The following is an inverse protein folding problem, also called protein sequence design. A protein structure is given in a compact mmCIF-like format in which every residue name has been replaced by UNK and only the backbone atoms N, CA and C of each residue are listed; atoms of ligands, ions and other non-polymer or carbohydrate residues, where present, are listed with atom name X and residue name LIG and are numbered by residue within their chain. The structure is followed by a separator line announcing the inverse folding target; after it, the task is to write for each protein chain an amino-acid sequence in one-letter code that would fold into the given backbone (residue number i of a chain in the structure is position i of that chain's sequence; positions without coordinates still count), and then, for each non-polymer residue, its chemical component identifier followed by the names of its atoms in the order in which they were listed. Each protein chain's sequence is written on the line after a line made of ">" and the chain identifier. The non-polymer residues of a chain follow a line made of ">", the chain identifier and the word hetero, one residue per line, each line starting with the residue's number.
data_IF_913211249507
#
_entry.id   IF_913211249507
#
_cell.length_a   1.000
_cell.length_b   1.000
_cell.length_c   1.000
_cell.angle_alpha   90.00
_cell.angle_beta   90.00
_cell.angle_gamma   90.00
#
_symmetry.space_group_name_H-M   'P 1'
#
loop_
_entity.id
_entity.type
_entity.pdbx_description
1 polymer ?
#
# COMPACT_ATOMS: atom_id res chain seq x y z
N UNK A 1 -19.00 9.15 9.94
CA UNK A 1 -18.22 7.89 10.23
C UNK A 1 -18.61 6.76 9.64
N UNK A 2 -17.78 5.66 8.76
CA UNK A 2 -18.52 4.10 8.94
C UNK A 2 -18.52 3.30 10.26
N UNK A 3 -18.70 2.15 9.87
CA UNK A 3 -19.16 0.77 10.93
C UNK A 3 -17.46 0.03 10.33
N UNK A 4 -17.23 -0.04 9.75
CA UNK A 4 -15.58 -0.35 9.76
C UNK A 4 -14.77 0.62 8.97
N UNK A 5 -15.07 1.33 8.34
CA UNK A 5 -13.70 2.29 7.54
C UNK A 5 -13.80 3.47 8.35
N UNK A 6 -12.37 3.59 9.48
CA UNK A 6 -12.24 4.83 9.80
C UNK A 6 -11.57 5.77 8.85
N UNK A 7 -10.86 7.03 9.30
CA UNK A 7 -9.93 8.31 9.02
C UNK A 7 -9.17 7.31 7.92
N UNK A 8 -8.55 6.30 8.02
CA UNK A 8 -7.15 5.77 7.86
C UNK A 8 -7.36 4.00 7.06
N UNK A 9 -9.05 4.13 6.91
CA UNK A 9 -9.09 2.90 6.51
C UNK A 9 -9.65 1.84 7.76
N UNK A 10 -10.33 0.50 7.15
CA UNK A 10 -10.53 -0.20 7.61
C UNK A 10 -9.53 -1.18 9.04
N UNK A 11 -9.30 -0.48 9.35
CA UNK A 11 -8.32 -1.18 10.71
C UNK A 11 -8.49 -2.09 11.53
N UNK A 12 -7.88 -3.27 12.24
CA UNK A 12 -7.76 -4.16 13.30
C UNK A 12 -6.83 -5.06 13.67
N UNK A 13 -7.12 -5.72 14.46
CA UNK A 13 -6.02 -6.29 14.92
C UNK A 13 -6.58 -7.98 13.36
N UNK A 14 -5.59 -8.69 13.15
CA UNK A 14 -5.89 -9.44 11.94
C UNK A 14 -6.58 -10.88 13.14
N UNK A 15 -7.33 -11.20 12.00
CA UNK A 15 -8.42 -12.68 12.28
C UNK A 15 -8.98 -12.13 13.72
N UNK A 16 -9.00 -11.09 14.72
CA UNK A 16 -9.85 -10.61 15.08
C UNK A 16 -10.70 -10.01 14.91
N UNK A 17 -10.48 -8.52 14.41
CA UNK A 17 -11.17 -7.50 14.13
C UNK A 17 -11.28 -7.13 12.60
N UNK A 18 -10.78 -7.37 11.87
CA UNK A 18 -10.24 -7.58 10.44
C UNK A 18 -9.81 -8.85 10.47
N UNK A 19 -10.28 -9.28 9.10
CA UNK A 19 -10.65 -11.02 8.96
C UNK A 19 -10.52 -11.23 6.99
N UNK A 20 -9.79 -11.94 6.90
CA UNK A 20 -9.73 -13.00 5.34
C UNK A 20 -11.42 -12.56 4.71
N UNK A 21 -12.56 -12.76 5.37
CA UNK A 21 -13.46 -12.63 4.98
C UNK A 21 -14.13 -11.33 4.93
N UNK A 22 -13.39 -10.40 5.69
CA UNK A 22 -13.97 -9.18 5.28
C UNK A 22 -13.20 -8.81 4.23
N UNK A 23 -11.62 -9.09 3.57
CA UNK A 23 -11.49 -8.65 2.73
C UNK A 23 -11.57 -9.17 1.49
N UNK A 24 -11.97 -10.45 1.40
CA UNK A 24 -13.02 -11.11 0.11
C UNK A 24 -14.27 -10.76 -0.73
N UNK A 25 -14.89 -10.03 0.76
CA UNK A 25 -15.90 -9.05 0.78
C UNK A 25 -15.39 -7.85 -0.03
N UNK A 26 -14.85 -7.16 0.47
CA UNK A 26 -13.86 -5.64 0.02
C UNK A 26 -13.83 -6.20 -1.58
N UNK A 27 -13.01 -6.68 -1.84
CA UNK A 27 -12.93 -7.12 -3.25
C UNK A 27 -13.97 -7.43 -4.02
N UNK A 28 -14.82 -8.16 -3.74
CA UNK A 28 -16.17 -8.67 -4.47
C UNK A 28 -16.91 -7.49 -4.59
N UNK A 29 -17.08 -6.58 -3.66
CA UNK A 29 -18.01 -5.29 -3.99
C UNK A 29 -16.91 -4.31 -5.03
N UNK A 30 -16.14 -4.16 -4.82
CA UNK A 30 -15.37 -3.41 -5.58
C UNK A 30 -14.95 -3.80 -6.57
N UNK A 31 -14.68 -4.65 -7.05
CA UNK A 31 -15.05 -5.68 -8.55
C UNK A 31 -15.84 -5.86 -9.32
N UNK A 32 -16.79 -5.47 -8.79
CA UNK A 32 -18.09 -5.89 -9.35
C UNK A 32 -18.59 -3.82 -9.12
N UNK A 33 -18.17 -2.93 -8.82
CA UNK A 33 -18.78 -2.05 -8.74
C UNK A 33 -18.17 -1.24 -9.67
N UNK A 34 -16.63 -1.17 -10.04
CA UNK A 34 -15.98 -0.99 -10.93
C UNK A 34 -16.51 -1.19 -12.25
N UNK A 35 -16.45 -2.55 -12.49
CA UNK A 35 -17.34 -3.23 -14.04
C UNK A 35 -18.65 -2.43 -14.07
N UNK A 36 -19.22 -2.51 -12.69
CA UNK A 36 -20.47 -1.66 -13.23
C UNK A 36 -20.49 -0.34 -13.93
N UNK A 37 -19.60 0.59 -13.43
CA UNK A 37 -19.14 1.87 -13.67
C UNK A 37 -18.47 1.89 -14.79
N UNK A 38 -17.77 0.98 -15.15
CA UNK A 38 -16.97 0.94 -16.54
C UNK A 38 -18.27 0.18 -17.70
N UNK A 39 -18.96 -0.63 -17.27
CA UNK A 39 -20.10 -0.72 -18.14
C UNK A 39 -21.46 0.72 -18.54
N UNK A 40 -21.77 1.33 -17.64
CA UNK A 40 -22.70 2.27 -17.68
C UNK A 40 -21.85 3.54 -18.57
N UNK A 41 -20.47 3.43 -19.01
CA UNK A 41 -19.80 4.50 -19.31
C UNK A 41 -19.55 4.09 -21.23
N UNK A 42 -19.98 2.76 -21.51
CA UNK A 42 -19.99 2.01 -22.59
C UNK A 42 -18.72 1.34 -22.50
N UNK A 43 -17.72 0.98 -21.52
CA UNK A 43 -16.74 0.43 -21.72
C UNK A 43 -16.73 -0.98 -21.31
N UNK A 44 -16.92 -1.95 -21.93
CA UNK A 44 -16.98 -3.50 -21.28
C UNK A 44 -15.58 -4.05 -20.92
N UNK A 45 -14.46 -3.57 -20.87
CA UNK A 45 -13.05 -4.02 -20.40
C UNK A 45 -13.28 -4.42 -19.09
N UNK A 46 -12.69 -5.52 -17.93
CA UNK A 46 -12.47 -5.21 -17.19
C UNK A 46 -12.09 -4.08 -16.47
N UNK A 47 -12.84 -3.91 -14.68
CA UNK A 47 -11.94 -2.90 -13.96
C UNK A 47 -10.19 -3.82 -13.58
N UNK A 48 -9.65 -2.69 -13.32
CA UNK A 48 -8.00 -2.79 -12.94
C UNK A 48 -7.89 -2.03 -12.06
N UNK A 49 -7.47 -2.98 -11.25
CA UNK A 49 -7.31 -2.71 -9.65
C UNK A 49 -6.04 -3.04 -9.25
N UNK A 50 -4.94 -1.75 -8.44
CA UNK A 50 -3.72 -2.43 -8.02
C UNK A 50 -3.90 -2.56 -6.85
N UNK A 51 -2.64 -3.48 -6.28
CA UNK A 51 -2.98 -3.68 -4.61
C UNK A 51 -1.46 -3.59 -4.27
N UNK A 52 -1.44 -2.82 -3.25
CA UNK A 52 -0.03 -2.90 -2.52
C UNK A 52 0.22 -3.48 -1.25
N UNK A 53 0.98 -3.65 -0.93
CA UNK A 53 1.05 -4.06 0.72
C UNK A 53 2.64 -3.81 1.70
N UNK A 54 1.92 -3.94 2.98
CA UNK A 54 3.36 -3.67 3.50
C UNK A 54 4.00 -4.77 4.00
N UNK A 55 4.91 -5.03 5.05
CA UNK A 55 5.57 -6.24 5.22
C UNK A 55 5.00 -7.64 6.12
N UNK A 56 4.01 -7.10 6.74
CA UNK A 56 3.49 -7.97 7.60
C UNK A 56 2.67 -9.22 7.34
N UNK A 57 3.41 -10.60 7.75
CA UNK A 57 2.21 -11.78 7.86
C UNK A 57 1.08 -11.96 6.71
N UNK A 58 0.35 -11.07 7.92
CA UNK A 58 -1.33 -10.81 7.42
C UNK A 58 -1.55 -10.21 6.46
N UNK A 59 -0.59 -9.15 5.85
CA UNK A 59 -0.74 -8.50 4.46
C UNK A 59 -1.31 -9.50 3.24
N UNK A 60 -0.06 -10.86 3.33
CA UNK A 60 -0.51 -11.74 2.43
C UNK A 60 -1.46 -12.44 2.47
N UNK A 61 -1.83 -12.79 3.77
CA UNK A 61 -3.80 -13.09 3.75
C UNK A 61 -4.54 -11.91 3.52
N UNK A 62 -4.82 -11.19 3.50
CA UNK A 62 -5.14 -9.97 3.21
C UNK A 62 -5.18 -9.83 1.82
N UNK A 63 -3.67 -10.03 0.63
CA UNK A 63 -3.82 -10.14 -0.35
C UNK A 63 -4.59 -10.60 -1.07
N UNK A 64 -4.29 -12.09 -0.74
CA UNK A 64 -4.95 -12.88 -1.21
C UNK A 64 -6.33 -13.10 -0.92
N UNK A 65 -6.78 -12.87 -0.42
CA UNK A 65 -8.21 -12.43 -0.26
C UNK A 65 -9.05 -11.59 -0.69
N UNK A 66 -8.33 -10.33 -1.06
CA UNK A 66 -8.77 -9.62 -1.76
C UNK A 66 -8.79 -9.87 -3.30
N UNK A 67 -7.43 -10.56 -3.56
CA UNK A 67 -7.53 -10.86 -4.90
C UNK A 67 -8.71 -11.91 -5.80
N UNK A 68 -8.57 -12.51 -4.54
CA UNK A 68 -9.94 -14.03 -4.65
C UNK A 68 -11.18 -13.27 -4.97
N UNK A 69 -11.59 -11.91 -3.93
CA UNK A 69 -12.68 -11.56 -4.10
C UNK A 69 -13.09 -10.53 -5.31
N UNK A 70 -12.16 -9.61 -6.11
CA UNK A 70 -11.56 -9.09 -7.01
C UNK A 70 -12.46 -9.99 -8.32
N UNK A 71 -11.34 -10.97 -7.92
CA UNK A 71 -11.29 -12.01 -9.93
C UNK A 71 -12.44 -12.45 -9.92
N UNK A 72 -13.22 -12.78 -8.65
CA UNK A 72 -14.57 -13.39 -8.77
C UNK A 72 -15.92 -12.59 -8.99
N UNK A 73 -15.31 -11.38 -9.15
CA UNK A 73 -16.21 -9.98 -9.27
C UNK A 73 -15.55 -10.01 -10.80
N UNK A 74 -14.87 -10.48 -11.79
CA UNK A 74 -14.89 -9.87 -12.94
C UNK A 74 -13.75 -8.63 -13.04
N UNK A 75 -12.87 -8.72 -11.96
CA UNK A 75 -11.75 -7.58 -12.22
C UNK A 75 -10.39 -8.19 -12.32
N UNK A 76 -9.40 -7.13 -12.72
CA UNK A 76 -8.13 -7.78 -13.15
C UNK A 76 -7.31 -7.30 -12.06
N UNK A 77 -6.55 -7.89 -11.19
CA UNK A 77 -5.98 -7.16 -9.92
C UNK A 77 -3.94 -7.17 -10.46
N UNK A 78 -3.92 -6.34 -10.28
CA UNK A 78 -2.00 -6.36 -10.75
C UNK A 78 -1.78 -5.79 -8.71
N UNK A 79 -0.06 -6.40 -8.76
CA UNK A 79 0.81 -6.67 -7.97
C UNK A 79 1.35 -5.78 -7.89
N UNK A 80 1.22 -4.89 -6.72
CA UNK A 80 2.97 -4.13 -6.47
C UNK A 80 3.77 -4.73 -5.85
N UNK A 81 2.94 -5.87 -5.01
CA UNK A 81 3.66 -6.46 -3.95
C UNK A 81 4.11 -5.70 -2.71
N UNK A 82 5.10 -5.68 -1.82
CA UNK A 82 5.32 -4.62 -0.66
C UNK A 82 6.04 -3.38 -1.22
N UNK A 83 5.14 -2.25 -1.15
CA UNK A 83 5.54 -0.65 -1.28
C UNK A 83 4.74 0.00 -0.35
N UNK A 84 4.85 1.24 -0.35
CA UNK A 84 4.48 2.35 0.18
C UNK A 84 3.18 2.88 -0.29
N UNK A 85 2.25 3.12 0.37
CA UNK A 85 0.58 4.08 0.17
C UNK A 85 1.31 5.15 -0.47
N UNK A 86 1.87 6.11 -1.09
CA UNK A 86 2.39 6.91 -1.56
C UNK A 86 2.77 6.20 -3.19
N UNK A 87 3.35 5.29 -2.99
CA UNK A 87 3.36 4.29 -4.66
C UNK A 87 2.04 3.79 -5.24
N UNK A 88 1.08 3.55 -3.98
CA UNK A 88 0.01 2.42 -4.83
C UNK A 88 -0.86 3.89 -5.20
N UNK A 89 -1.20 5.19 -4.29
CA UNK A 89 -1.32 6.70 -5.17
C UNK A 89 -1.32 6.91 -6.48
N UNK A 90 0.29 7.01 -6.19
CA UNK A 90 0.74 7.44 -7.56
C UNK A 90 0.50 6.29 -8.58
N UNK A 91 0.72 5.60 -8.75
CA UNK A 91 0.29 4.54 -9.34
C UNK A 91 -1.31 4.54 -10.04
N UNK A 92 -1.85 4.41 -9.47
CA UNK A 92 -3.06 4.42 -9.59
C UNK A 92 -3.77 5.87 -10.40
N UNK A 93 -3.00 7.24 -9.94
CA UNK A 93 -3.20 8.10 -10.98
C UNK A 93 -2.59 8.23 -12.29
N UNK A 94 -1.67 8.00 -12.30
CA UNK A 94 -0.99 7.71 -13.67
C UNK A 94 -1.01 6.86 -14.67
N UNK A 95 -1.43 5.60 -14.44
CA UNK A 95 -1.69 4.88 -15.00
C UNK A 95 -3.01 3.80 -15.24
N UNK A 96 -4.18 5.02 -15.04
CA UNK A 96 -5.43 4.50 -15.44
C UNK A 96 -6.27 3.48 -14.81
N UNK A 97 -5.75 3.19 -13.41
CA UNK A 97 -6.66 2.40 -12.80
C UNK A 97 -7.65 2.88 -11.80
N UNK A 98 -8.78 1.83 -12.04
CA UNK A 98 -10.10 2.34 -11.39
C UNK A 98 -10.06 2.25 -10.12
N UNK A 99 -9.40 1.66 -9.45
CA UNK A 99 -9.02 1.95 -7.74
C UNK A 99 -7.67 1.44 -7.23
N UNK A 100 -7.33 1.57 -6.04
CA UNK A 100 -6.10 1.01 -5.35
C UNK A 100 -6.38 0.49 -4.58
N UNK A 101 -5.77 -0.38 -3.41
CA UNK A 101 -5.91 -1.16 -2.11
C UNK A 101 -4.46 -0.76 -1.95
N UNK A 102 -4.59 -0.25 -0.51
CA UNK A 102 -3.12 -1.00 0.81
C UNK A 102 -3.50 -1.40 1.55
N UNK A 103 -2.38 -2.24 1.71
CA UNK A 103 -2.73 -3.59 3.14
C UNK A 103 -1.82 -2.41 4.10
N UNK A 104 -2.06 -1.97 5.01
CA UNK A 104 -1.12 -1.56 5.97
C UNK A 104 -1.75 -1.00 6.98
N UNK A 105 -0.95 -1.12 8.60
CA UNK A 105 -1.85 -0.43 9.47
C UNK A 105 -0.41 1.00 10.17
N UNK A 106 0.28 1.47 8.90
CA UNK A 106 1.13 2.12 9.43
C UNK A 106 1.93 2.08 10.87
N UNK A 107 2.15 2.66 11.52
CA UNK A 107 2.99 2.76 12.84
C UNK A 107 2.95 1.67 13.89
N UNK A 108 1.36 0.71 13.49
CA UNK A 108 1.10 0.01 14.46
C UNK A 108 1.47 -1.26 14.67
N UNK A 109 1.72 -2.28 15.58
CA UNK A 109 2.38 -3.39 15.89
C UNK A 109 2.21 -4.43 14.78
N UNK A 110 2.41 -5.44 14.74
CA UNK A 110 2.61 -6.48 13.54
C UNK A 110 1.69 -6.96 13.05
N UNK A 111 0.78 -7.39 14.74
CA UNK A 111 -0.87 -7.75 14.60
C UNK A 111 -1.52 -7.29 14.32
N UNK A 112 -1.31 -6.13 14.09
CA UNK A 112 -2.64 -5.24 13.20
C UNK A 112 -2.17 -5.06 11.88
N UNK A 113 -3.02 -4.81 11.48
CA UNK A 113 -3.60 -4.66 9.88
C UNK A 113 -4.88 -3.78 9.45
N UNK A 114 -4.43 -2.99 8.30
CA UNK A 114 -5.35 -2.30 7.66
C UNK A 114 -5.72 -2.50 6.55
N UNK A 115 -6.50 -2.09 5.96
CA UNK A 115 -7.16 -2.05 4.37
C UNK A 115 -7.84 -0.34 4.13
N UNK A 116 -7.21 0.22 3.08
CA UNK A 116 -7.20 1.52 2.56
C UNK A 116 -7.48 1.43 0.92
N UNK A 117 -8.65 2.10 1.14
CA UNK A 117 -9.31 2.51 -0.57
C UNK A 117 -9.19 3.55 -0.82
N UNK A 118 -8.20 3.58 -2.23
CA UNK A 118 -7.88 4.70 -3.20
C UNK A 118 -8.88 5.18 -4.10
N UNK A 119 -9.59 5.74 -4.37
CA UNK A 119 -10.16 6.17 -5.97
C UNK A 119 -8.84 6.47 -6.72
N UNK A 120 -9.45 6.45 -8.22
CA UNK A 120 -8.91 6.66 -9.40
C UNK A 120 -7.81 8.00 -9.85
N UNK A 121 -8.34 8.55 -8.77
CA UNK A 121 -7.01 10.34 -8.57
C UNK A 121 -5.90 10.10 -7.58
N UNK A 122 -6.04 8.86 -7.47
CA UNK A 122 -5.13 8.19 -6.44
C UNK A 122 -5.28 8.85 -4.39
N UNK A 123 -6.52 9.49 -4.13
CA UNK A 123 -6.91 10.02 -3.15
C UNK A 123 -7.66 8.66 -2.28
N UNK A 124 -7.98 8.95 -1.32
CA UNK A 124 -9.16 8.04 -0.14
C UNK A 124 -10.28 8.17 -0.90
N UNK A 125 -10.92 6.92 -0.76
CA UNK A 125 -11.99 6.75 -1.10
C UNK A 125 -12.71 7.44 -0.77
N UNK A 126 -13.95 7.70 -1.46
CA UNK A 126 -15.33 8.61 -1.27
C UNK A 126 -15.62 8.28 -0.49
N UNK A 127 -16.92 8.73 0.67
CA UNK A 127 -17.32 8.28 1.93
C UNK A 127 -18.90 7.39 1.19
N UNK A 128 -19.48 7.66 -0.06
CA UNK A 128 -20.39 6.96 -0.53
C UNK A 128 -19.87 5.79 -0.64
N UNK A 129 -19.08 5.46 -1.72
CA UNK A 129 -18.60 4.21 -1.59
C UNK A 129 -18.36 3.60 -0.52
N UNK A 130 -17.47 3.77 0.15
CA UNK A 130 -16.77 3.69 1.34
C UNK A 130 -18.57 2.86 2.13
N UNK A 131 -19.32 3.28 2.54
CA UNK A 131 -20.64 2.99 2.99
C UNK A 131 -21.39 1.88 1.82
N UNK A 132 -20.92 2.24 0.75
CA UNK A 132 -21.51 0.46 -0.11
C UNK A 132 -20.55 -0.20 0.05
N UNK A 133 -19.67 -0.24 0.42
CA UNK A 133 -18.43 -1.52 1.02
C UNK A 133 -19.29 -1.97 2.03
N UNK A 134 -19.33 -1.05 2.96
CA UNK A 134 -20.26 -1.50 4.47
C UNK A 134 -21.27 -2.29 4.32
N UNK A 135 -22.58 -1.88 3.55
CA UNK A 135 -24.00 -2.51 3.00
C UNK A 135 -23.45 -3.62 3.02
N UNK A 136 -22.10 -3.75 1.57
CA UNK A 136 -22.02 -5.60 1.34
C UNK A 136 -21.09 -6.46 2.15
N UNK A 137 -20.45 -5.72 3.13
CA UNK A 137 -19.84 -6.26 4.23
C UNK A 137 -21.19 -7.36 5.16
N UNK A 138 -22.27 -6.08 5.69
CA UNK A 138 -23.24 -6.96 6.54
C UNK A 138 -24.32 -7.41 5.70
N UNK A 139 -24.20 -7.97 4.50
CA UNK A 139 -24.94 -8.77 3.78
C UNK A 139 -26.78 -7.88 2.67
N UNK A 140 -26.12 -6.80 3.07
CA UNK A 140 -27.35 -5.72 2.67
C UNK A 140 -27.46 -5.59 1.07
N UNK A 141 -26.53 -5.74 0.72
CA UNK A 141 -25.99 -5.72 -0.90
C UNK A 141 -26.07 -7.08 -1.41
N UNK A 142 -26.33 -7.03 -2.30
CA UNK A 142 -26.03 -8.77 -3.60
C UNK A 142 -25.11 -8.58 -4.69
N UNK A 143 -23.64 -8.88 -4.84
CA UNK A 143 -23.07 -9.03 -5.97
C UNK A 143 -23.12 -10.06 -6.17
N UNK A 144 -23.56 -10.21 -8.07
CA UNK A 144 -23.58 -11.60 -8.85
C UNK A 144 -21.74 -12.02 -8.65
N UNK A 145 -21.61 -13.22 -9.49
CA UNK A 145 -20.22 -14.04 -9.17
C UNK A 145 -19.73 -13.36 -10.76
N UNK A 146 -18.95 -13.10 -11.17
CA UNK A 146 -18.34 -13.60 -12.21
C UNK A 146 -18.09 -15.02 -13.03
N UNK A 147 -18.67 -15.31 -14.43
CA UNK A 147 -18.86 -16.59 -14.88
C UNK A 147 -17.62 -17.06 -15.76
N UNK A 148 -17.27 -18.41 -16.37
CA UNK A 148 -16.63 -18.40 -17.01
C UNK A 148 -15.48 -17.34 -17.79
N UNK A 149 -15.46 -16.34 -18.64
CA UNK A 149 -14.59 -16.08 -19.66
C UNK A 149 -14.94 -14.50 -18.67
N UNK A 150 -15.64 -14.20 -18.15
CA UNK A 150 -15.88 -13.11 -16.76
C UNK A 150 -15.02 -13.18 -15.71
N UNK A 151 -14.60 -14.28 -15.47
CA UNK A 151 -13.76 -14.28 -14.16
C UNK A 151 -12.37 -13.27 -14.50
N UNK A 152 -11.72 -12.51 -13.54
CA UNK A 152 -10.73 -11.46 -13.86
C UNK A 152 -8.96 -12.72 -13.59
N UNK A 153 -8.56 -11.73 -13.44
CA UNK A 153 -7.04 -12.57 -13.85
C UNK A 153 -6.00 -11.71 -13.10
N UNK A 154 -4.71 -12.23 -12.89
CA UNK A 154 -4.19 -11.68 -11.62
C UNK A 154 -2.72 -10.72 -12.94
N UNK A 155 -2.18 -10.07 -11.89
CA UNK A 155 -0.68 -9.40 -12.76
C UNK A 155 -0.06 -9.28 -12.11
N UNK A 156 1.85 -9.45 -12.42
CA UNK A 156 2.47 -9.39 -11.44
C UNK A 156 2.84 -7.63 -12.15
N UNK A 157 2.65 -6.83 -11.09
CA UNK A 157 2.91 -5.44 -11.43
C UNK A 157 4.13 -4.68 -10.48
N UNK A 158 5.14 -5.46 -10.47
CA UNK A 158 6.34 -5.18 -9.76
C UNK A 158 6.69 -3.43 -10.42
N UNK A 159 7.02 -3.53 -11.57
CA UNK A 159 7.09 -2.55 -12.81
C UNK A 159 6.63 -1.34 -12.74
N UNK A 160 5.43 -0.88 -11.65
CA UNK A 160 4.74 -0.01 -10.97
C UNK A 160 5.38 0.65 -10.14
N UNK A 161 5.79 -0.21 -9.04
CA UNK A 161 6.57 0.61 -8.12
C UNK A 161 7.57 1.06 -8.55
N UNK A 162 8.93 0.64 -9.39
CA UNK A 162 9.75 0.79 -9.70
C UNK A 162 9.93 2.17 -10.57
N UNK A 163 8.67 2.15 -11.76
CA UNK A 163 8.48 3.73 -12.03
C UNK A 163 7.88 4.95 -10.75
N UNK A 164 7.68 4.52 -9.69
CA UNK A 164 7.41 5.74 -8.53
C UNK A 164 8.76 5.69 -7.84
N UNK A 165 9.34 4.79 -7.61
CA UNK A 165 11.22 5.08 -7.66
C UNK A 165 11.50 6.38 -8.60
N UNK A 166 11.60 5.59 -10.09
CA UNK A 166 11.89 6.80 -10.73
C UNK A 166 11.53 8.35 -10.83
N UNK A 167 10.45 8.16 -10.36
CA UNK A 167 9.31 9.32 -10.33
C UNK A 167 10.14 10.41 -9.17
N UNK A 168 10.24 9.43 -7.75
CA UNK A 168 10.86 10.01 -6.87
C UNK A 168 12.28 10.66 -6.72
N UNK A 169 13.06 10.15 -7.96
CA UNK A 169 14.25 10.42 -8.49
C UNK A 169 14.13 11.43 -9.44
N UNK A 170 13.48 11.89 -9.84
CA UNK A 170 13.16 12.59 -10.74
C UNK A 170 12.24 14.30 -10.40
N UNK A 171 12.04 14.32 -8.96
CA UNK A 171 12.20 15.29 -7.92
C UNK A 171 13.02 15.95 -7.33
N UNK A 172 14.29 15.36 -7.86
CA UNK A 172 15.36 16.51 -7.02
C UNK A 172 16.23 17.26 -8.11
N UNK A 173 16.01 18.44 -7.27
CA UNK A 173 16.81 19.19 -8.51
C UNK A 173 18.15 19.90 -8.58
N UNK A 174 19.17 18.84 -7.45
CA UNK A 174 20.13 18.46 -6.90
C UNK A 174 20.47 17.69 -6.88
N UNK A 175 22.06 16.49 -7.19
CA UNK A 175 22.74 15.82 -6.89
C UNK A 175 22.80 15.98 -5.21
N UNK A 176 23.18 14.56 -4.86
CA UNK A 176 23.02 14.24 -3.48
C UNK A 176 24.59 13.82 -3.37
N UNK A 177 25.19 13.52 -4.12
CA UNK A 177 26.76 13.25 -4.24
C UNK A 177 27.85 14.49 -2.97
N UNK A 178 28.15 13.16 -2.13
CA UNK A 178 29.13 13.68 -0.87
C UNK A 178 28.26 13.99 0.11
N UNK A 179 26.60 13.62 0.46
CA UNK A 179 25.47 13.65 1.29
C UNK A 179 25.58 12.47 1.91
N UNK A 180 25.88 12.44 3.19
CA UNK A 180 25.43 10.79 3.78
C UNK A 180 23.93 11.02 4.57
N UNK A 181 23.34 10.21 4.37
CA UNK A 181 21.77 9.74 4.74
C UNK A 181 21.49 8.61 5.50
N UNK A 182 21.28 8.75 6.43
CA UNK A 182 20.89 7.51 7.61
C UNK A 182 19.47 7.71 7.05
N UNK A 183 18.59 5.74 7.48
CA UNK A 183 17.50 5.68 6.82
C UNK A 183 17.09 4.67 7.70
N UNK A 184 16.31 4.78 8.79
CA UNK A 184 15.26 3.79 9.29
C UNK A 184 14.07 3.54 8.54
N UNK A 185 14.17 2.18 8.17
CA UNK A 185 13.00 1.54 7.07
C UNK A 185 12.08 1.13 8.34
N UNK A 186 12.39 0.90 9.27
CA UNK A 186 11.53 0.16 10.54
C UNK A 186 10.83 -0.95 10.21
N UNK A 187 11.09 -2.07 9.61
CA UNK A 187 11.23 -3.03 8.93
C UNK A 187 9.65 -3.22 7.83
N UNK A 188 9.50 -1.70 7.70
CA UNK A 188 8.52 -1.66 6.45
C UNK A 188 8.23 -1.91 5.14
N UNK A 189 7.58 -1.02 4.59
CA UNK A 189 7.03 -1.15 3.19
C UNK A 189 8.26 -0.10 2.52
N UNK A 190 9.05 0.93 2.66
CA UNK A 190 9.90 1.92 2.21
C UNK A 190 11.42 1.34 2.23
N UNK A 191 11.57 -0.41 3.24
CA UNK A 191 12.77 -0.89 3.21
C UNK A 191 13.61 -1.01 1.59
N UNK A 192 12.78 -1.31 0.32
CA UNK A 192 13.24 -1.17 -1.02
C UNK A 192 13.66 -0.11 -2.03
N UNK A 193 12.42 0.46 -1.53
CA UNK A 193 12.02 2.26 -2.28
C UNK A 193 13.34 2.98 -1.53
N UNK A 194 13.52 3.29 0.16
CA UNK A 194 14.21 4.83 0.29
C UNK A 194 15.40 4.10 0.08
N UNK A 195 16.78 3.63 0.07
CA UNK A 195 17.99 3.37 -0.36
C UNK A 195 17.86 3.76 -1.92
N UNK A 196 17.62 3.27 -2.54
CA UNK A 196 17.78 2.89 -4.01
C UNK A 196 16.64 4.51 -4.70
N UNK A 197 16.19 5.25 -4.12
CA UNK A 197 16.18 6.51 -4.20
C UNK A 197 17.35 7.12 -4.10
N UNK A 198 17.73 7.44 -2.74
CA UNK A 198 19.14 7.62 -2.37
C UNK A 198 20.02 7.63 -2.91
N UNK A 199 20.50 6.37 -3.60
CA UNK A 199 21.56 5.58 -4.03
C UNK A 199 21.64 6.18 -5.60
N UNK A 200 20.50 5.99 -6.02
CA UNK A 200 20.15 6.98 -7.60
C UNK A 200 20.65 8.41 -7.33
N UNK A 201 20.18 9.12 -6.30
CA UNK A 201 20.98 10.81 -6.20
C UNK A 201 22.71 11.04 -6.17
N UNK A 202 23.02 9.74 -5.77
CA UNK A 202 24.20 9.50 -5.28
C UNK A 202 24.59 10.20 -3.61
N UNK A 203 23.65 9.98 -2.71
CA UNK A 203 24.06 10.07 -1.63
C UNK A 203 24.91 8.61 -1.06
N UNK A 204 25.92 9.00 0.03
CA UNK A 204 25.84 8.07 0.53
C UNK A 204 24.80 7.02 2.01
N UNK A 205 24.32 6.21 1.96
CA UNK A 205 23.28 5.81 2.76
C UNK A 205 24.12 4.61 3.91
N UNK A 206 22.99 4.90 4.68
CA UNK A 206 23.38 4.01 5.81
C UNK A 206 21.95 3.54 6.13
N UNK A 207 21.76 2.32 5.92
CA UNK A 207 20.47 2.14 6.26
C UNK A 207 20.20 1.38 7.11
N UNK A 208 18.94 1.25 8.46
CA UNK A 208 18.88 0.27 9.04
C UNK A 208 17.69 -0.27 9.09
N UNK A 209 17.34 -1.22 10.19
CA UNK A 209 15.81 -1.95 10.10
C UNK A 209 15.02 -2.01 8.73
N UNK A 210 15.95 -2.54 8.14
CA UNK A 210 15.88 -2.87 6.19
C UNK A 210 15.63 -4.49 6.16
N UNK A 211 15.61 -5.42 6.86
CA UNK A 211 15.52 -6.72 6.78
C UNK A 211 14.27 -7.06 8.01
N UNK A 212 13.28 -7.20 6.63
CA UNK A 212 11.66 -7.59 7.26
C UNK A 212 11.37 -8.89 7.80
N UNK A 213 11.26 -9.47 8.45
CA UNK A 213 10.39 -10.95 8.99
C UNK A 213 9.03 -11.06 8.97
N UNK A 214 8.25 -10.04 8.63
CA UNK A 214 7.04 -10.04 8.98
C UNK A 214 6.40 -9.84 9.95
N UNK A 215 7.28 -10.25 11.53
CA UNK A 215 7.05 -9.55 12.48
C UNK A 215 7.65 -8.39 13.58
N UNK A 216 8.70 -8.33 12.75
CA UNK A 216 9.78 -7.13 13.35
C UNK A 216 9.05 -5.91 13.03
N UNK A 217 8.14 -5.44 11.94
CA UNK A 217 7.68 -3.93 11.38
C UNK A 217 7.12 -3.10 12.61
N UNK A 218 8.20 -2.35 13.13
CA UNK A 218 7.74 -0.84 13.67
C UNK A 218 8.79 -1.26 14.82
N UNK A 219 9.29 -2.44 15.12
CA UNK A 219 9.61 -2.99 16.83
C UNK A 219 10.91 -1.99 16.91
N UNK A 220 10.59 -1.03 17.79
CA UNK A 220 11.74 -0.28 18.23
C UNK A 220 12.60 -0.06 17.04
N UNK A 221 11.55 0.90 16.29
CA UNK A 221 12.30 1.15 15.25
C UNK A 221 11.41 2.36 14.51
N UNK A 222 11.92 2.78 13.88
CA UNK A 222 10.96 3.94 13.00
C UNK A 222 11.13 5.41 13.52
N UNK A 223 9.53 6.05 12.82
CA UNK A 223 9.18 7.50 13.41
C UNK A 223 8.89 7.07 14.46
N UNK A 224 8.24 6.36 15.50
CA UNK A 224 8.16 5.96 17.49
C UNK A 224 8.92 6.07 17.81
N UNK A 225 10.43 5.97 17.14
CA UNK A 225 11.34 5.37 17.88
C UNK A 225 12.79 6.10 17.49
N UNK A 226 12.27 7.30 17.36
CA UNK A 226 13.32 8.11 16.58
C UNK A 226 15.11 8.20 16.92
N UNK A 227 14.98 7.84 18.12
CA UNK A 227 16.63 7.94 19.20
C UNK A 227 17.21 6.78 18.47
N UNK A 228 16.83 5.84 17.87
CA UNK A 228 17.25 4.59 17.38
C UNK A 228 18.13 5.29 16.29
N UNK A 229 17.63 5.97 15.05
CA UNK A 229 18.09 6.54 14.14
C UNK A 229 19.17 7.81 14.32
N UNK A 230 18.86 8.28 15.70
CA UNK A 230 19.60 9.23 16.41
C UNK A 230 21.44 8.65 16.90
N UNK A 231 21.48 7.72 17.40
CA UNK A 231 22.47 6.82 17.48
C UNK A 231 22.92 6.78 16.41
N UNK A 232 22.37 5.56 15.49
CA UNK A 232 23.07 5.96 14.29
C UNK A 232 23.59 7.10 13.66
N UNK A 233 23.39 8.12 13.58
CA UNK A 233 23.67 9.06 13.30
C UNK A 233 25.44 10.20 14.11
N UNK A 234 24.98 9.49 15.46
CA UNK A 234 26.42 9.98 16.12
C UNK A 234 27.71 9.21 15.89
N UNK A 235 27.23 7.57 15.60
CA UNK A 235 28.52 6.97 15.74
C UNK A 235 28.89 7.26 14.11
N UNK A 236 28.05 7.08 12.95
CA UNK A 236 28.53 7.00 11.63
C UNK A 236 28.30 7.61 10.65
N UNK A 237 27.93 8.69 10.99
CA UNK A 237 27.55 9.91 9.73
C UNK A 237 27.97 11.30 10.18
N UNK A 238 27.73 11.35 11.55
CA UNK A 238 28.33 12.54 12.18
C UNK A 238 29.97 12.67 12.55
N UNK A 239 30.75 12.99 11.54
CA UNK A 239 31.58 14.19 12.04
C UNK A 239 31.42 15.42 13.04
N UNK A 240 32.14 15.91 13.92
CA UNK A 240 30.88 16.80 14.89
C UNK A 240 31.16 17.91 14.01
N UNK A 241 29.47 17.96 13.17
CA UNK A 241 28.70 19.32 12.72
C UNK A 241 27.58 18.81 12.03
N UNK A 242 26.88 19.38 12.71
CA UNK A 242 25.26 19.59 12.40
C UNK A 242 24.67 18.69 11.70
N UNK A 243 23.72 18.29 12.92
CA UNK A 243 21.86 17.26 12.72
C UNK A 243 20.92 18.42 11.95
N UNK A 244 21.01 17.64 10.43
CA UNK A 244 20.10 17.94 10.11
C UNK A 244 18.78 16.71 9.65
N UNK A 245 17.98 16.79 11.11
CA UNK A 245 16.71 16.21 10.95
C UNK A 245 15.57 16.18 9.99
N UNK A 246 15.56 14.93 9.05
CA UNK A 246 14.43 15.28 8.40
C UNK A 246 13.46 14.38 8.60
N UNK A 247 12.14 15.16 9.17
CA UNK A 247 10.57 13.57 9.44
C UNK A 247 10.52 13.63 8.30
#
# INVERSE_FOLDING_TARGET
>A
MGRYFGTDGFRGEANNNLTADHAYKIGRFLGWYYGEVKRRNGDDTPARIVIGKDTRRSSYMFEYSLVAGLTASGADVYLLHVTTTPSVSYVVRTEDFDCGIMISASHNPYYDNGIKLINSKGEKMDEETILKVEDYIDGKIEVPMAVRDQIGCTVDYSAGRNRYIGYLISLATRSYKNIKVGLDCANGSSWMIAKSVFDALGAKTYVINAEPDGLNINMNAGSTHIEVLQNLSLIHISEPTRLALIS
#
